data_IF_123167784679
#
_entry.id   IF_123167784679
#
_cell.length_a   1.000
_cell.length_b   1.000
_cell.length_c   1.000
_cell.angle_alpha   90.00
_cell.angle_beta   90.00
_cell.angle_gamma   90.00
#
_symmetry.space_group_name_H-M   'P 1'
#
loop_
_entity.id
_entity.type
_entity.pdbx_description
1 polymer ?
#
# COMPACT_ATOMS: atom_id res chain seq x y z
N UNK A 1 0.52 -6.46 6.35
CA UNK A 1 -0.10 -6.40 5.01
C UNK A 1 0.62 -5.55 3.67
N UNK A 2 0.58 -6.15 2.32
CA UNK A 2 0.90 -5.99 1.18
C UNK A 2 0.10 -5.43 0.09
N UNK A 3 0.20 -4.51 -0.91
CA UNK A 3 -0.97 -4.73 -1.44
C UNK A 3 -0.06 -4.55 -2.90
N UNK A 4 -0.62 -5.84 -4.09
CA UNK A 4 -0.28 -6.25 -5.14
C UNK A 4 -0.11 -4.84 -6.11
N UNK A 5 0.82 -4.41 -6.79
CA UNK A 5 1.03 -3.30 -7.34
C UNK A 5 0.27 -2.31 -7.35
N UNK A 6 0.41 -1.62 -6.37
CA UNK A 6 0.17 -0.70 -5.33
C UNK A 6 -0.35 0.38 -6.76
N UNK A 7 0.74 0.95 -6.90
CA UNK A 7 0.57 2.05 -8.01
C UNK A 7 -0.61 1.71 -9.44
N UNK A 8 -0.90 0.71 -10.17
CA UNK A 8 -1.85 0.31 -10.55
C UNK A 8 -3.44 0.49 -9.94
N UNK A 9 -3.66 0.98 -8.98
CA UNK A 9 -4.81 0.95 -8.00
C UNK A 9 -4.98 2.88 -8.01
N UNK A 10 -3.34 3.40 -8.46
CA UNK A 10 -3.80 5.03 -8.06
C UNK A 10 -4.60 5.51 -9.39
N UNK A 11 -5.35 6.28 -9.43
CA UNK A 11 -6.09 7.22 -10.49
C UNK A 11 -5.12 8.40 -11.39
N UNK A 12 -4.58 8.51 -12.18
CA UNK A 12 -3.84 9.64 -12.58
C UNK A 12 -4.56 10.53 -13.10
N UNK A 13 -4.72 11.75 -12.69
CA UNK A 13 -5.94 12.58 -12.93
C UNK A 13 -5.20 13.39 -14.54
N UNK A 14 -3.71 13.32 -14.65
CA UNK A 14 -3.37 14.33 -15.62
C UNK A 14 -2.90 12.87 -16.72
N UNK A 15 -2.91 13.76 -17.94
CA UNK A 15 -2.74 12.62 -19.32
C UNK A 15 -1.25 12.43 -19.31
N UNK A 16 -1.33 11.37 -19.55
CA UNK A 16 -0.02 10.71 -19.49
C UNK A 16 0.31 9.88 -21.01
N UNK A 17 1.42 10.24 -21.81
CA UNK A 17 1.71 9.44 -22.81
C UNK A 17 3.07 8.58 -22.20
N UNK A 18 3.51 7.57 -22.94
CA UNK A 18 4.94 7.01 -22.68
C UNK A 18 4.63 6.51 -24.23
N UNK A 19 6.04 6.25 -24.36
CA UNK A 19 6.82 5.59 -25.73
C UNK A 19 6.46 3.83 -25.45
N UNK A 20 6.03 3.43 -26.88
CA UNK A 20 5.90 1.62 -26.86
C UNK A 20 7.01 1.00 -26.02
N UNK A 21 7.02 0.07 -24.91
CA UNK A 21 7.56 -0.43 -23.98
C UNK A 21 8.71 -1.23 -24.91
N UNK A 22 9.89 -2.08 -24.64
CA UNK A 22 10.19 -2.74 -26.09
C UNK A 22 9.95 -4.07 -25.86
N UNK A 23 9.48 -4.66 -27.43
CA UNK A 23 8.62 -5.51 -27.56
C UNK A 23 7.04 -5.58 -28.50
N UNK A 24 6.71 -4.23 -28.25
CA UNK A 24 5.44 -3.81 -28.04
C UNK A 24 5.85 -2.32 -29.26
N UNK A 25 6.77 -2.48 -30.13
CA UNK A 25 6.89 -1.63 -31.13
C UNK A 25 5.98 -2.17 -32.61
N UNK A 26 5.30 -1.17 -33.02
CA UNK A 26 4.57 -1.41 -34.37
C UNK A 26 5.39 -0.87 -35.20
N UNK A 27 6.10 -1.82 -35.93
CA UNK A 27 6.87 -0.88 -37.30
C UNK A 27 6.00 -0.39 -38.62
N UNK A 28 4.46 -0.22 -38.57
CA UNK A 28 3.38 0.54 -39.23
C UNK A 28 3.50 1.81 -38.51
N UNK A 29 3.41 1.79 -37.25
CA UNK A 29 3.02 3.14 -36.64
C UNK A 29 4.36 3.42 -35.50
N UNK A 30 5.24 3.92 -36.20
CA UNK A 30 6.46 4.04 -35.09
C UNK A 30 6.30 5.39 -33.97
N UNK A 31 5.62 6.28 -34.76
CA UNK A 31 5.65 7.66 -34.00
C UNK A 31 4.37 7.80 -33.05
N UNK A 32 3.39 6.43 -33.18
CA UNK A 32 2.17 6.63 -32.16
C UNK A 32 2.81 6.26 -30.68
N UNK A 33 2.32 6.63 -29.70
CA UNK A 33 1.90 6.78 -28.20
C UNK A 33 1.28 6.12 -27.34
N UNK A 34 1.40 5.21 -26.49
CA UNK A 34 0.20 4.39 -25.33
C UNK A 34 0.13 5.74 -24.14
N UNK A 35 -1.71 5.91 -23.83
CA UNK A 35 -1.98 7.17 -23.33
C UNK A 35 -2.29 6.33 -21.93
N UNK A 36 -1.45 6.68 -20.51
CA UNK A 36 -1.58 5.89 -19.45
C UNK A 36 -3.64 5.95 -18.66
N UNK A 37 -3.92 5.03 -18.62
CA UNK A 37 -5.39 4.81 -17.85
C UNK A 37 -4.85 4.31 -16.32
N UNK A 38 -3.76 4.02 -16.01
CA UNK A 38 -3.27 3.88 -14.18
C UNK A 38 -1.89 3.99 -13.95
N UNK A 39 -2.03 4.57 -13.18
CA UNK A 39 -0.29 4.59 -12.11
C UNK A 39 0.49 3.54 -12.89
N UNK A 40 1.76 3.97 -12.86
CA UNK A 40 2.53 2.76 -13.44
C UNK A 40 3.82 3.35 -12.67
N UNK A 41 4.75 2.26 -12.04
CA UNK A 41 6.03 2.37 -11.42
C UNK A 41 6.74 3.63 -12.56
N UNK A 42 7.71 4.45 -12.01
CA UNK A 42 8.58 5.42 -12.85
C UNK A 42 7.76 6.53 -12.73
N UNK A 43 6.46 6.83 -12.83
CA UNK A 43 5.91 8.01 -12.97
C UNK A 43 5.81 8.68 -11.09
N UNK A 44 6.42 10.13 -11.71
CA UNK A 44 6.87 10.89 -10.28
C UNK A 44 5.56 11.05 -9.49
N UNK A 45 4.28 11.23 -10.11
CA UNK A 45 2.82 11.25 -9.93
C UNK A 45 2.62 9.91 -8.90
N UNK A 46 2.94 8.65 -9.34
CA UNK A 46 2.04 7.35 -9.05
C UNK A 46 2.27 6.97 -7.24
N UNK A 47 3.20 7.29 -6.60
CA UNK A 47 3.03 7.43 -5.32
C UNK A 47 1.78 8.11 -4.53
N UNK A 48 1.51 9.58 -5.17
CA UNK A 48 0.68 10.55 -4.87
C UNK A 48 -0.73 9.72 -5.22
N UNK A 49 -0.84 9.51 -6.54
CA UNK A 49 -2.26 8.71 -6.96
C UNK A 49 -2.69 7.51 -6.20
N UNK A 50 -1.56 6.64 -5.32
CA UNK A 50 -1.86 5.64 -4.85
C UNK A 50 -2.35 6.01 -3.32
N UNK A 51 -1.54 7.11 -3.26
CA UNK A 51 -2.11 7.23 -1.59
C UNK A 51 -2.87 7.90 -1.20
N UNK A 52 -3.88 8.73 -2.23
CA UNK A 52 -5.21 9.39 -2.46
C UNK A 52 -6.28 8.34 -2.49
N UNK A 53 -5.81 7.49 -3.66
CA UNK A 53 -7.13 6.64 -4.04
C UNK A 53 -6.84 5.33 -2.38
N UNK A 54 -5.58 4.82 -2.00
CA UNK A 54 -5.91 4.42 -0.74
C UNK A 54 -6.68 5.31 0.31
N UNK A 55 -6.27 6.71 0.46
CA UNK A 55 -6.51 7.10 2.22
C UNK A 55 -8.29 7.98 1.70
N UNK A 56 -8.63 7.92 0.25
CA UNK A 56 -9.91 8.26 0.02
C UNK A 56 -11.02 7.12 0.05
N UNK A 57 -10.44 5.65 0.09
CA UNK A 57 -11.21 4.41 0.60
C UNK A 57 -11.30 4.41 2.21
N UNK A 58 -10.07 4.51 2.79
CA UNK A 58 -10.45 4.43 4.28
C UNK A 58 -10.96 5.16 4.89
N UNK A 59 -11.10 7.08 4.76
CA UNK A 59 -11.72 7.58 5.25
C UNK A 59 -13.55 7.20 4.59
N UNK A 60 -13.71 6.85 3.20
CA UNK A 60 -14.86 6.40 3.76
C UNK A 60 -15.48 5.10 4.39
N UNK A 61 -14.56 4.48 4.94
CA UNK A 61 -14.55 2.98 5.53
C UNK A 61 -14.79 3.41 7.07
N UNK A 62 -15.13 5.10 7.28
CA UNK A 62 -15.13 5.61 9.00
C UNK A 62 -13.43 5.52 9.42
N UNK A 63 -12.39 5.87 8.96
CA UNK A 63 -10.99 5.99 9.27
C UNK A 63 -11.32 7.26 9.52
N UNK A 64 -10.38 7.96 10.69
CA UNK A 64 -10.19 9.18 10.70
C UNK A 64 -8.61 9.44 10.01
N UNK A 65 -8.00 9.95 9.69
CA UNK A 65 -6.18 10.47 9.63
C UNK A 65 -6.18 11.50 10.59
N UNK A 66 -4.70 10.46 10.93
CA UNK A 66 -3.88 11.23 11.95
C UNK A 66 -3.59 12.67 11.97
N UNK A 67 -3.60 13.66 12.33
CA UNK A 67 -3.12 15.31 12.47
C UNK A 67 -1.89 15.25 12.17
N UNK A 68 -1.34 15.13 12.46
CA UNK A 68 0.47 15.28 12.40
C UNK A 68 1.11 14.22 11.48
N UNK A 69 0.93 13.01 11.26
CA UNK A 69 1.15 12.12 10.55
C UNK A 69 0.21 11.59 9.82
N UNK A 70 -0.07 11.69 8.39
CA UNK A 70 -1.23 12.19 7.28
C UNK A 70 -1.36 10.20 6.89
N UNK A 71 -0.42 9.44 7.30
CA UNK A 71 -0.04 7.83 6.98
C UNK A 71 -0.54 7.36 8.09
N UNK A 72 -0.87 7.96 9.17
CA UNK A 72 -1.56 6.86 10.29
C UNK A 72 -3.48 7.26 10.09
N UNK A 73 -4.04 6.16 10.20
CA UNK A 73 -5.36 6.15 10.26
C UNK A 73 -5.88 5.22 11.11
N UNK A 74 -6.86 6.00 11.71
CA UNK A 74 -7.51 5.81 13.53
C UNK A 74 -8.98 5.01 13.30
N UNK A 75 -9.34 3.99 13.81
CA UNK A 75 -10.76 3.89 13.87
C UNK A 75 -10.76 3.78 15.46
N UNK A 76 -12.26 4.28 15.96
CA UNK A 76 -12.95 3.75 17.20
C UNK A 76 -13.80 3.00 16.93
N UNK A 77 -14.04 2.02 17.44
CA UNK A 77 -15.72 1.22 17.96
C UNK A 77 -15.92 0.90 19.23
N UNK A 78 -16.89 1.03 19.56
CA UNK A 78 -17.44 0.59 20.57
C UNK A 78 -15.84 0.84 22.20
N UNK A 79 -15.45 1.81 21.86
CA UNK A 79 -14.49 1.79 22.80
C UNK A 79 -13.42 1.14 22.45
N UNK A 80 -13.02 0.13 21.52
CA UNK A 80 -11.88 -0.20 20.86
C UNK A 80 -11.39 0.95 19.44
N UNK A 81 -9.87 0.50 19.89
CA UNK A 81 -9.23 1.27 18.71
C UNK A 81 -8.24 0.63 18.00
N UNK A 82 -8.58 0.72 16.43
CA UNK A 82 -7.69 0.19 15.17
C UNK A 82 -6.70 1.54 15.07
N UNK A 83 -5.27 0.98 15.06
CA UNK A 83 -4.47 1.83 14.25
C UNK A 83 -3.81 1.39 13.17
N UNK A 84 -3.86 2.40 12.14
CA UNK A 84 -3.29 1.65 10.59
C UNK A 84 -2.39 2.72 9.94
N UNK A 85 -1.18 2.28 9.82
CA UNK A 85 0.16 3.09 9.11
C UNK A 85 0.39 2.46 7.98
N UNK A 86 0.84 3.23 7.08
CA UNK A 86 0.47 3.00 5.62
C UNK A 86 2.35 3.81 5.19
N UNK A 87 2.64 2.42 4.81
CA UNK A 87 3.81 2.96 4.00
C UNK A 87 4.32 2.60 2.58
N UNK A 88 4.29 3.28 1.53
CA UNK A 88 3.81 3.21 0.34
C UNK A 88 3.13 1.55 0.48
N UNK A 89 3.47 0.71 -0.13
CA UNK A 89 3.01 -0.44 -0.60
C UNK A 89 2.59 -1.41 0.92
N UNK A 90 3.16 -1.07 1.88
CA UNK A 90 3.24 -1.77 3.17
C UNK A 90 2.31 -1.19 3.98
N UNK A 91 1.40 -2.40 4.67
CA UNK A 91 0.59 -1.36 5.54
C UNK A 91 0.51 -2.59 6.94
N UNK A 92 0.97 -1.57 8.08
CA UNK A 92 0.94 -2.24 9.49
C UNK A 92 -0.31 -1.49 10.30
N UNK A 93 -0.73 -2.78 10.60
CA UNK A 93 -1.94 -2.00 11.87
C UNK A 93 -1.73 -3.17 12.87
N UNK A 94 -2.75 -2.45 13.64
CA UNK A 94 -3.10 -3.25 15.12
C UNK A 94 -4.15 -2.45 16.10
N UNK A 95 -4.93 -3.73 16.66
CA UNK A 95 -6.01 -3.26 17.28
C UNK A 95 -5.80 -4.01 18.73
N UNK A 96 -7.04 -3.12 19.23
CA UNK A 96 -7.17 -3.71 20.80
C UNK A 96 -8.04 -4.80 20.44
N UNK A 97 -8.50 -5.06 19.79
CA UNK A 97 -9.66 -6.13 19.18
C UNK A 97 -9.55 -7.01 18.05
N UNK A 98 -8.86 -8.11 18.13
CA UNK A 98 -8.69 -8.81 16.72
C UNK A 98 -10.19 -8.84 15.45
N UNK A 99 -11.02 -8.60 16.29
CA UNK A 99 -12.96 -8.68 15.73
C UNK A 99 -12.36 -7.61 14.56
N UNK A 100 -11.88 -6.19 14.95
CA UNK A 100 -11.30 -4.78 14.13
C UNK A 100 -10.45 -5.43 12.72
N UNK A 101 -9.38 -5.73 13.71
CA UNK A 101 -8.44 -6.33 12.46
C UNK A 101 -8.99 -7.17 11.61
N UNK A 102 -9.80 -8.02 11.84
CA UNK A 102 -10.23 -9.14 10.96
C UNK A 102 -11.41 -8.40 9.59
N UNK A 103 -11.64 -7.08 10.39
CA UNK A 103 -12.62 -6.30 9.65
C UNK A 103 -12.21 -5.75 9.12
N UNK A 104 -11.08 -4.73 9.01
CA UNK A 104 -9.97 -3.69 8.25
C UNK A 104 -9.44 -4.56 7.22
N UNK A 105 -8.99 -6.19 7.79
CA UNK A 105 -8.62 -7.36 6.11
C UNK A 105 -9.18 -7.27 5.19
N UNK A 106 -10.90 -6.99 5.71
CA UNK A 106 -11.97 -7.88 4.85
C UNK A 106 -11.82 -6.14 3.65
N UNK A 107 -12.01 -5.28 4.54
CA UNK A 107 -12.22 -3.67 3.95
C UNK A 107 -11.21 -3.57 2.99
N UNK A 108 -9.70 -3.93 3.24
CA UNK A 108 -9.08 -3.81 2.13
C UNK A 108 -9.04 -4.75 0.99
N UNK A 109 -8.98 -5.90 1.15
CA UNK A 109 -9.20 -7.31 0.23
C UNK A 109 -10.47 -6.98 -0.93
N UNK A 110 -11.28 -5.64 -0.14
CA UNK A 110 -12.85 -6.14 -0.66
C UNK A 110 -12.54 -4.92 -2.02
N UNK A 111 -11.82 -3.93 -2.16
CA UNK A 111 -11.07 -3.08 -2.63
C UNK A 111 -9.54 -3.11 -3.46
N UNK A 112 -8.24 -4.18 -2.60
CA UNK A 112 -7.50 -3.81 -3.50
C UNK A 112 -7.23 -5.67 -2.96
N UNK A 113 -5.93 -5.90 -4.54
CA UNK A 113 -5.26 -7.14 -4.29
C UNK A 113 -4.59 -6.87 -3.35
N UNK A 114 -4.68 -8.04 -2.38
CA UNK A 114 -3.29 -7.86 -1.04
C UNK A 114 -2.59 -9.54 -1.02
N UNK A 115 -1.61 -9.48 -0.88
CA UNK A 115 -1.20 -10.78 -0.50
C UNK A 115 -1.41 -11.30 0.58
N UNK A 116 -1.26 -12.33 1.03
CA UNK A 116 -1.97 -13.36 2.84
C UNK A 116 -1.04 -13.44 3.17
N UNK A 117 -1.24 -12.66 4.42
CA UNK A 117 -0.40 -12.40 5.40
C UNK A 117 -0.75 -13.13 7.09
N UNK A 118 0.16 -13.97 7.35
CA UNK A 118 0.21 -14.36 8.70
C UNK A 118 0.44 -13.27 9.71
N UNK A 119 1.02 -13.76 11.35
CA UNK A 119 1.07 -12.80 12.18
C UNK A 119 2.23 -11.62 11.29
N UNK A 120 2.44 -10.78 11.77
CA UNK A 120 3.33 -9.67 10.91
C UNK A 120 4.76 -10.07 11.18
N UNK A 121 5.48 -10.82 10.45
CA UNK A 121 6.68 -11.50 10.29
C UNK A 121 7.81 -10.48 9.44
N UNK A 122 7.44 -9.74 8.39
CA UNK A 122 8.42 -9.25 7.99
C UNK A 122 7.67 -7.38 7.74
N UNK A 123 8.23 -6.81 7.87
CA UNK A 123 7.90 -4.95 7.66
C UNK A 123 9.02 -4.02 7.46
N UNK A 124 9.28 -3.82 6.62
CA UNK A 124 10.04 -3.01 5.56
C UNK A 124 11.73 -3.38 5.53
N UNK A 125 11.41 -4.68 5.00
CA UNK A 125 12.97 -5.80 5.13
C UNK A 125 12.91 -6.09 6.58
N UNK A 126 12.74 -5.42 7.65
CA UNK A 126 13.11 -5.66 8.87
C UNK A 126 12.31 -7.03 9.46
N UNK A 127 12.53 -8.47 9.74
CA UNK A 127 11.88 -9.39 10.44
C UNK A 127 11.23 -8.82 11.67
N UNK A 128 10.34 -9.26 12.18
CA UNK A 128 9.34 -9.20 13.37
C UNK A 128 9.25 -10.29 13.66
N UNK A 129 9.58 -10.71 15.09
CA UNK A 129 9.25 -11.50 16.12
C UNK A 129 8.42 -10.71 17.27
N UNK A 130 7.13 -11.22 17.05
CA UNK A 130 5.98 -10.95 18.21
C UNK A 130 6.06 -11.59 19.18
N UNK A 131 6.35 -11.25 20.39
CA UNK A 131 6.15 -12.06 21.83
C UNK A 131 5.00 -11.70 22.48
N UNK A 132 4.73 -12.62 23.47
CA UNK A 132 3.27 -12.21 23.87
C UNK A 132 3.54 -10.84 25.04
N UNK A 133 4.80 -10.39 25.08
CA UNK A 133 4.79 -8.70 25.74
C UNK A 133 5.96 -7.81 25.02
N UNK A 134 6.09 -8.68 23.69
CA UNK A 134 7.71 -8.06 23.50
C UNK A 134 7.45 -8.04 21.77
N UNK A 135 8.50 -6.95 21.44
CA UNK A 135 8.45 -6.62 20.03
C UNK A 135 10.26 -7.02 19.45
N UNK A 136 10.13 -7.50 18.92
CA UNK A 136 11.60 -7.68 18.25
C UNK A 136 11.63 -7.54 16.95
N UNK A 137 12.21 -6.72 16.58
CA UNK A 137 12.62 -6.03 15.62
C UNK A 137 14.09 -6.66 15.15
N UNK A 138 14.32 -7.72 14.13
CA UNK A 138 15.59 -8.20 13.39
C UNK A 138 16.41 -7.35 12.18
N UNK A 139 17.17 -7.01 11.91
CA UNK A 139 17.49 -6.26 10.88
C UNK A 139 18.31 -7.72 10.12
N UNK A 140 18.28 -8.23 9.12
CA UNK A 140 19.03 -8.80 7.96
C UNK A 140 20.38 -8.03 8.08
N UNK A 141 21.77 -8.51 8.50
CA UNK A 141 22.78 -8.46 8.28
C UNK A 141 22.70 -7.84 6.77
N UNK A 142 23.35 -7.01 5.94
CA UNK A 142 23.62 -6.63 4.64
C UNK A 142 25.01 -7.71 4.31
N UNK A 143 24.64 -8.84 3.83
CA UNK A 143 25.53 -9.68 2.88
C UNK A 143 25.95 -8.27 2.00
N UNK A 144 26.99 -7.76 2.41
CA UNK A 144 27.88 -7.04 1.24
C UNK A 144 28.37 -7.94 0.70
N UNK A 145 27.72 -7.65 -1.44
CA UNK A 145 28.53 -8.91 -2.48
C UNK A 145 29.57 -7.60 -2.76
N UNK A 146 30.54 -7.91 -2.88
CA UNK A 146 32.03 -7.61 -3.83
C UNK A 146 31.30 -7.76 -5.21
#
# INVERSE_FOLDING_TARGET
>A
MDVKSAFLHGVINEVVYVNKPPGFEDPLHRDQVYKLDKALYGLHQAPQAWYETLSTHLLNNGFIRGVINCTLFIQEKDGDLLLVQVYVDDIVFGSTNDVLCKSFEKVMKDKFEMSSMEEMKFFLGLQVDQLFDDVKLVSQNAVKSE
#
